data_IF_641065949815
#
_entry.id   IF_641065949815
#
_cell.length_a   1.000
_cell.length_b   1.000
_cell.length_c   1.000
_cell.angle_alpha   90.00
_cell.angle_beta   90.00
_cell.angle_gamma   90.00
#
_symmetry.space_group_name_H-M   'P 1'
#
loop_
_entity.id
_entity.type
_entity.pdbx_description
1 polymer ?
#
# COMPACT_ATOMS: atom_id res chain seq x y z
N UNK A 1 -29.89 -5.39 9.70
CA UNK A 1 -29.99 -6.55 9.49
C UNK A 1 -28.95 -7.70 9.53
N UNK A 2 -29.52 -8.80 9.25
CA UNK A 2 -28.66 -10.05 9.95
C UNK A 2 -28.01 -10.18 8.63
N UNK A 3 -26.74 -11.05 8.34
CA UNK A 3 -25.84 -11.54 7.18
C UNK A 3 -26.52 -12.94 6.53
N UNK A 4 -27.44 -13.05 7.07
CA UNK A 4 -28.83 -14.46 6.39
C UNK A 4 -29.41 -13.73 5.74
N UNK A 5 -30.00 -12.95 6.55
CA UNK A 5 -31.36 -11.98 5.70
C UNK A 5 -30.72 -11.42 4.55
N UNK A 6 -29.78 -10.86 4.71
CA UNK A 6 -29.15 -9.77 3.74
C UNK A 6 -28.26 -10.75 2.48
N UNK A 7 -28.00 -12.34 2.56
CA UNK A 7 -27.92 -13.27 1.77
C UNK A 7 -28.79 -13.94 1.14
N UNK A 8 -29.95 -13.81 1.90
CA UNK A 8 -30.69 -14.84 1.29
C UNK A 8 -31.64 -13.23 0.28
N UNK A 9 -31.53 -12.27 0.77
CA UNK A 9 -32.53 -11.60 -0.26
C UNK A 9 -31.98 -11.22 -1.34
N UNK A 10 -30.45 -11.38 -1.71
CA UNK A 10 -29.27 -11.43 -2.54
C UNK A 10 -29.54 -12.36 -3.72
N UNK A 11 -30.28 -13.63 -3.27
CA UNK A 11 -29.88 -14.52 -3.67
C UNK A 11 -28.95 -15.65 -3.66
N UNK A 12 -28.43 -15.54 -2.66
CA UNK A 12 -27.27 -16.07 -1.74
C UNK A 12 -27.36 -17.12 -0.80
N UNK A 13 -28.41 -17.50 -0.51
CA UNK A 13 -28.82 -18.51 0.85
C UNK A 13 -28.71 -19.30 0.94
N UNK A 14 -28.55 -20.37 0.26
CA UNK A 14 -27.59 -21.82 -0.45
C UNK A 14 -25.90 -21.70 -0.73
N UNK A 15 -25.60 -20.64 -0.71
CA UNK A 15 -24.19 -20.14 -1.50
C UNK A 15 -22.86 -21.37 0.16
N UNK A 16 -22.12 -21.94 -0.73
CA UNK A 16 -21.08 -22.28 0.05
C UNK A 16 -20.01 -20.85 0.60
N UNK A 17 -19.75 -21.19 1.85
CA UNK A 17 -18.85 -20.12 2.46
C UNK A 17 -17.50 -20.36 2.66
N UNK A 18 -16.45 -19.71 1.52
CA UNK A 18 -14.87 -19.97 2.44
C UNK A 18 -14.24 -18.66 2.53
N UNK A 19 -14.10 -18.59 4.16
CA UNK A 19 -13.52 -17.24 4.80
C UNK A 19 -12.27 -16.96 3.83
N UNK A 20 -11.97 -15.93 3.66
CA UNK A 20 -10.71 -15.47 3.28
C UNK A 20 -9.96 -15.06 4.21
N UNK A 21 -8.33 -15.26 4.02
CA UNK A 21 -7.27 -14.93 4.85
C UNK A 21 -7.18 -13.02 5.19
N UNK A 22 -7.91 -12.26 6.59
CA UNK A 22 -7.47 -11.37 6.42
C UNK A 22 -6.31 -10.66 6.85
N UNK A 23 -6.03 -9.45 7.06
CA UNK A 23 -4.72 -9.20 6.77
C UNK A 23 -4.78 -7.99 8.29
N UNK A 24 -4.17 -6.93 8.23
CA UNK A 24 -4.46 -6.01 9.89
C UNK A 24 -5.71 -5.34 9.60
N UNK A 25 -6.43 -5.25 8.58
CA UNK A 25 -7.76 -4.74 9.32
C UNK A 25 -8.93 -5.48 10.12
N UNK A 26 -9.49 -4.77 10.70
CA UNK A 26 -11.07 -5.53 11.43
C UNK A 26 -11.96 -6.01 10.43
N UNK A 27 -11.69 -5.92 9.04
CA UNK A 27 -12.93 -6.22 7.93
C UNK A 27 -12.63 -7.81 7.92
N UNK A 28 -13.84 -8.39 7.13
CA UNK A 28 -13.37 -10.37 7.12
C UNK A 28 -13.91 -10.09 5.83
N UNK A 29 -13.27 -11.33 4.88
CA UNK A 29 -14.16 -11.17 3.97
C UNK A 29 -14.12 -12.77 3.13
N UNK A 30 -15.41 -13.15 2.75
CA UNK A 30 -16.07 -14.95 2.31
C UNK A 30 -16.28 -14.50 1.69
N UNK A 31 -15.66 -15.61 0.50
CA UNK A 31 -16.28 -15.84 -1.16
C UNK A 31 -17.61 -16.57 -0.66
N UNK A 32 -18.52 -16.58 -1.46
CA UNK A 32 -19.59 -16.95 -1.94
C UNK A 32 -19.62 -17.97 -3.17
N UNK A 33 -19.97 -19.01 -3.03
CA UNK A 33 -20.18 -19.93 -4.45
C UNK A 33 -21.47 -20.43 -4.52
N UNK A 34 -21.85 -20.16 -5.80
CA UNK A 34 -23.22 -21.04 -6.11
C UNK A 34 -22.83 -21.56 -7.37
N UNK A 35 -23.09 -22.44 -7.78
CA UNK A 35 -22.32 -23.46 -9.39
C UNK A 35 -21.44 -22.09 -9.25
N UNK A 36 -21.75 -21.82 -11.13
CA UNK A 36 -20.78 -20.77 -11.35
C UNK A 36 -20.61 -19.82 -11.27
N UNK A 37 -21.37 -18.93 -10.08
CA UNK A 37 -21.30 -17.67 -9.62
C UNK A 37 -20.55 -17.38 -8.45
N UNK A 38 -19.79 -16.23 -8.57
CA UNK A 38 -18.42 -15.83 -7.21
C UNK A 38 -19.38 -14.82 -6.86
N UNK A 39 -19.07 -14.53 -5.88
CA UNK A 39 -18.84 -12.83 -4.86
C UNK A 39 -17.88 -12.80 -3.96
N UNK A 40 -18.07 -11.96 -3.40
CA UNK A 40 -17.12 -11.76 -1.66
C UNK A 40 -17.89 -10.92 -1.27
N UNK A 41 -18.26 -11.51 -0.27
CA UNK A 41 -18.77 -10.85 1.15
C UNK A 41 -18.01 -10.38 1.67
N UNK A 42 -17.85 -8.71 2.19
CA UNK A 42 -17.42 -8.27 2.96
C UNK A 42 -18.45 -7.77 4.07
N UNK A 43 -17.78 -7.87 5.26
CA UNK A 43 -18.07 -7.52 6.45
C UNK A 43 -17.43 -6.56 7.22
N UNK A 44 -17.56 -5.12 7.70
CA UNK A 44 -16.54 -4.23 7.89
C UNK A 44 -17.56 -3.91 9.71
N UNK A 45 -17.13 -4.30 10.70
CA UNK A 45 -17.82 -4.16 11.90
C UNK A 45 -17.97 -2.06 11.87
N UNK A 46 -17.07 -1.79 11.79
CA UNK A 46 -17.09 -0.17 11.86
C UNK A 46 -18.27 0.23 10.90
N UNK A 47 -18.66 0.07 10.07
CA UNK A 47 -19.69 0.68 9.45
C UNK A 47 -19.42 1.38 8.16
N UNK A 48 -18.04 1.52 7.48
CA UNK A 48 -17.22 2.26 7.04
C UNK A 48 -17.30 1.73 5.48
N UNK A 49 -18.54 1.41 5.08
CA UNK A 49 -18.65 1.14 3.49
C UNK A 49 -18.70 2.01 2.17
N UNK A 50 -19.59 3.21 3.05
CA UNK A 50 -19.86 4.54 2.08
C UNK A 50 -18.54 4.74 1.73
N UNK A 51 -17.44 4.93 2.29
CA UNK A 51 -16.43 5.20 1.59
C UNK A 51 -15.49 4.42 0.78
N UNK A 52 -15.44 3.01 1.10
CA UNK A 52 -15.21 2.18 -0.28
C UNK A 52 -16.20 2.10 -1.60
N UNK A 53 -17.13 2.08 -1.05
CA UNK A 53 -18.40 2.09 -2.58
C UNK A 53 -17.99 3.42 -3.38
N UNK A 54 -18.10 4.70 -2.91
CA UNK A 54 -17.82 5.70 -3.38
C UNK A 54 -16.31 5.87 -3.99
N UNK A 55 -15.34 5.40 -3.34
CA UNK A 55 -14.15 5.12 -4.14
C UNK A 55 -13.72 3.71 -5.38
N UNK A 56 -14.87 2.77 -4.88
CA UNK A 56 -14.74 1.90 -6.16
C UNK A 56 -15.59 2.23 -7.26
N UNK A 57 -16.98 3.20 -6.88
CA UNK A 57 -17.19 3.83 -8.17
C UNK A 57 -16.58 4.85 -9.10
N UNK A 58 -15.72 5.39 -8.17
CA UNK A 58 -14.90 6.15 -9.00
C UNK A 58 -13.73 5.92 -10.14
N UNK A 59 -12.84 4.57 -9.38
CA UNK A 59 -11.77 4.00 -9.92
C UNK A 59 -12.86 3.46 -11.15
N UNK A 60 -13.67 2.90 -11.15
CA UNK A 60 -14.41 1.76 -12.34
C UNK A 60 -14.64 3.28 -13.51
N UNK A 61 -15.17 4.54 -12.80
CA UNK A 61 -15.58 5.40 -14.18
C UNK A 61 -14.25 5.98 -14.18
N UNK A 62 -13.26 6.05 -14.00
CA UNK A 62 -11.81 6.35 -14.72
C UNK A 62 -11.38 5.09 -15.51
N UNK A 63 -12.04 4.16 -15.83
CA UNK A 63 -11.47 2.93 -16.50
C UNK A 63 -10.75 1.57 -15.97
N UNK A 64 -10.60 1.79 -14.45
CA UNK A 64 -9.54 0.62 -13.89
C UNK A 64 -11.02 -0.30 -13.27
N UNK A 65 -9.97 -1.45 -13.00
CA UNK A 65 -10.70 -2.51 -12.34
C UNK A 65 -10.85 -2.07 -10.96
N UNK A 66 -11.64 -1.57 -10.28
CA UNK A 66 -12.32 -1.82 -8.63
C UNK A 66 -13.39 -2.76 -8.61
N UNK A 67 -13.51 -3.75 -7.27
CA UNK A 67 -14.75 -4.35 -7.45
C UNK A 67 -16.02 -4.05 -7.44
N UNK A 68 -17.08 -4.31 -8.78
CA UNK A 68 -18.40 -4.21 -8.49
C UNK A 68 -18.90 -4.42 -7.41
N UNK A 69 -20.13 -3.37 -7.06
CA UNK A 69 -20.73 -3.68 -5.70
C UNK A 69 -22.16 -4.52 -6.29
N UNK A 70 -22.40 -5.59 -5.90
CA UNK A 70 -23.36 -6.12 -6.51
C UNK A 70 -24.50 -5.42 -5.57
N UNK A 71 -24.49 -5.56 -3.70
CA UNK A 71 -25.59 -4.88 -2.62
C UNK A 71 -24.83 -4.33 -1.88
N UNK A 72 -25.37 -3.40 -0.94
CA UNK A 72 -25.33 -3.10 0.05
C UNK A 72 -25.83 -2.91 1.32
N UNK A 73 -25.55 -3.33 2.82
CA UNK A 73 -26.56 -2.84 3.82
C UNK A 73 -25.16 -2.45 5.11
N UNK A 74 -25.86 -2.25 5.82
CA UNK A 74 -25.28 -1.60 7.07
C UNK A 74 -24.23 -2.69 7.94
N UNK A 75 -22.72 -2.51 7.54
CA UNK A 75 -21.68 -3.53 7.87
C UNK A 75 -21.34 -4.59 6.76
N UNK A 76 -22.29 -4.44 5.82
CA UNK A 76 -22.13 -5.51 4.95
C UNK A 76 -21.80 -4.98 3.26
N UNK A 77 -21.17 -5.80 2.82
CA UNK A 77 -20.74 -4.88 1.08
C UNK A 77 -20.81 -6.65 0.33
N UNK A 78 -21.81 -7.01 -0.32
CA UNK A 78 -21.23 -7.90 -1.41
C UNK A 78 -20.74 -7.33 -3.02
N UNK A 79 -19.24 -7.83 -3.19
CA UNK A 79 -18.48 -7.50 -4.12
C UNK A 79 -18.67 -8.50 -5.45
N UNK A 80 -17.98 -7.75 -6.34
CA UNK A 80 -17.47 -8.93 -7.56
C UNK A 80 -15.89 -9.84 -6.71
N UNK A 81 -16.00 -10.95 -7.67
CA UNK A 81 -14.82 -11.85 -6.93
C UNK A 81 -13.68 -11.48 -8.41
N UNK A 82 -12.72 -11.41 -8.00
CA UNK A 82 -11.73 -11.46 -8.83
C UNK A 82 -10.36 -12.07 -9.12
N UNK A 83 -10.94 -13.29 -8.23
CA UNK A 83 -10.23 -14.61 -7.92
C UNK A 83 -9.31 -14.47 -7.39
N UNK A 84 -8.09 -15.50 -7.19
CA UNK A 84 -6.92 -15.66 -6.82
C UNK A 84 -5.82 -15.10 -7.30
N UNK A 85 -5.67 -14.85 -8.42
CA UNK A 85 -4.49 -13.94 -9.54
C UNK A 85 -3.67 -13.31 -8.60
N UNK A 86 -3.74 -12.88 -7.25
CA UNK A 86 -2.52 -11.98 -6.68
C UNK A 86 -1.07 -11.84 -7.45
N UNK A 87 -0.67 -10.93 -7.72
CA UNK A 87 0.34 -10.06 -8.35
C UNK A 87 1.40 -11.12 -7.64
N UNK A 88 1.74 -10.59 -6.30
CA UNK A 88 2.21 -11.52 -5.26
C UNK A 88 2.72 -12.91 -5.99
N UNK A 89 1.49 -13.57 -5.92
CA UNK A 89 1.39 -15.04 -5.78
C UNK A 89 1.86 -15.50 -7.70
N UNK A 90 1.10 -14.56 -8.37
CA UNK A 90 1.65 -15.12 -10.04
C UNK A 90 3.02 -14.61 -10.27
N UNK A 91 4.06 -13.74 -9.72
CA UNK A 91 4.87 -13.50 -9.69
C UNK A 91 5.96 -14.19 -8.76
N UNK A 92 5.28 -15.02 -7.88
CA UNK A 92 6.32 -16.44 -7.18
C UNK A 92 5.86 -17.34 -7.98
N UNK A 93 4.64 -18.09 -8.64
CA UNK A 93 4.59 -18.92 -9.51
C UNK A 93 5.30 -19.20 -10.72
N UNK A 94 5.18 -18.08 -11.05
CA UNK A 94 6.20 -17.71 -12.59
C UNK A 94 6.44 -16.77 -13.01
N UNK A 95 7.84 -16.46 -12.25
CA UNK A 95 9.15 -15.46 -12.38
C UNK A 95 9.14 -14.30 -13.62
N UNK A 96 8.93 -14.83 -14.53
CA UNK A 96 8.55 -14.55 -15.71
C UNK A 96 7.49 -13.27 -15.84
N UNK A 97 7.03 -13.42 -15.29
CA UNK A 97 5.75 -12.50 -15.41
C UNK A 97 5.76 -11.53 -14.57
N UNK A 98 6.61 -11.59 -13.32
CA UNK A 98 6.86 -10.38 -12.46
C UNK A 98 7.37 -8.87 -13.23
N UNK A 99 8.02 -8.63 -13.94
CA UNK A 99 8.45 -7.56 -15.00
C UNK A 99 7.01 -6.91 -15.86
N UNK A 100 6.16 -7.83 -16.49
CA UNK A 100 4.81 -7.71 -16.98
C UNK A 100 3.79 -7.19 -16.17
N UNK A 101 3.37 -8.32 -14.80
CA UNK A 101 2.65 -7.27 -13.89
C UNK A 101 2.66 -6.12 -13.32
N UNK A 102 4.19 -5.62 -13.21
CA UNK A 102 4.82 -4.40 -12.73
C UNK A 102 5.16 -3.47 -13.75
N UNK A 103 4.77 -3.64 -14.79
CA UNK A 103 4.79 -2.34 -15.75
C UNK A 103 2.77 -2.19 -15.80
N UNK A 104 2.14 -3.75 -15.92
CA UNK A 104 0.97 -3.44 -16.23
C UNK A 104 0.43 -2.33 -14.63
N UNK A 105 1.07 -2.23 -13.62
CA UNK A 105 0.70 -1.51 -12.63
C UNK A 105 1.39 -0.24 -12.80
N UNK A 106 2.38 -0.29 -13.45
CA UNK A 106 2.69 1.10 -13.86
C UNK A 106 1.72 1.88 -15.19
N UNK A 107 1.53 1.51 -15.68
CA UNK A 107 0.47 1.47 -16.36
C UNK A 107 -0.96 2.08 -15.93
N UNK A 108 -1.55 1.61 -14.89
CA UNK A 108 -2.33 2.14 -13.82
C UNK A 108 -1.95 3.79 -13.36
N UNK A 109 -0.53 3.76 -12.76
CA UNK A 109 -0.03 4.93 -11.96
C UNK A 109 -0.11 5.94 -13.14
N UNK A 110 0.88 5.59 -14.35
CA UNK A 110 0.59 6.91 -15.29
C UNK A 110 -1.15 7.37 -15.80
N UNK A 111 -1.69 6.57 -15.76
CA UNK A 111 -3.19 6.82 -16.13
C UNK A 111 -3.51 7.46 -15.09
N UNK A 112 -3.59 7.75 -13.70
CA UNK A 112 -3.64 8.50 -13.06
C UNK A 112 -3.68 9.62 -12.83
N UNK A 113 -2.04 9.76 -13.22
CA UNK A 113 -1.71 11.49 -13.28
C UNK A 113 -2.37 11.85 -14.68
N UNK A 114 -3.19 11.28 -15.42
CA UNK A 114 -4.09 12.27 -16.70
C UNK A 114 -5.28 12.20 -16.04
N UNK A 115 -5.68 11.72 -15.59
CA UNK A 115 -7.14 11.55 -14.27
C UNK A 115 -7.27 12.82 -13.86
N UNK A 116 -8.52 13.58 -13.16
CA UNK A 116 -8.91 14.37 -12.58
C UNK A 116 -8.73 13.69 -10.78
N UNK A 117 -8.46 14.18 -10.20
CA UNK A 117 -8.25 13.65 -8.52
C UNK A 117 -9.74 14.03 -8.20
N UNK A 118 -10.23 12.69 -7.40
CA UNK A 118 -11.38 12.89 -7.00
C UNK A 118 -11.39 13.47 -6.09
N UNK A 119 -13.00 14.43 -5.55
CA UNK A 119 -13.46 15.16 -4.38
C UNK A 119 -13.06 14.70 -3.17
N UNK A 120 -13.13 15.33 -2.41
CA UNK A 120 -13.15 14.60 -1.08
C UNK A 120 -12.07 14.20 -0.16
N UNK A 121 -10.80 13.50 -0.78
CA UNK A 121 -10.19 13.35 -0.57
C UNK A 121 -8.82 14.16 0.64
N UNK A 122 -8.34 13.55 1.44
CA UNK A 122 -7.24 14.23 2.23
C UNK A 122 -5.89 14.20 1.48
N UNK A 123 -5.32 15.48 1.19
CA UNK A 123 -4.15 16.18 0.66
C UNK A 123 -3.37 15.70 1.24
N UNK A 124 -2.21 14.96 0.58
CA UNK A 124 -0.73 14.39 1.36
C UNK A 124 -0.19 15.47 1.11
N UNK A 125 0.07 16.87 1.74
CA UNK A 125 0.90 17.84 1.62
C UNK A 125 2.39 17.21 2.26
N UNK A 126 3.29 17.85 2.00
CA UNK A 126 4.18 17.89 2.95
C UNK A 126 4.22 17.58 4.26
N UNK A 127 3.82 18.70 5.17
CA UNK A 127 3.18 18.69 6.52
C UNK A 127 2.71 17.59 6.81
N UNK A 128 1.51 16.70 6.38
CA UNK A 128 0.60 15.71 6.40
C UNK A 128 1.80 14.49 6.62
N UNK A 129 2.28 14.34 5.09
CA UNK A 129 3.52 13.30 5.01
C UNK A 129 4.37 13.42 6.05
N UNK A 130 4.85 14.45 6.39
CA UNK A 130 5.93 14.59 7.70
C UNK A 130 5.69 14.49 8.93
N UNK A 131 4.24 14.34 9.32
CA UNK A 131 3.35 14.45 10.95
C UNK A 131 2.97 12.09 10.60
N UNK A 132 2.77 12.25 9.27
CA UNK A 132 2.82 10.75 9.20
C UNK A 132 3.83 9.54 9.78
N UNK A 133 5.24 9.96 9.78
CA UNK A 133 6.05 9.16 10.42
C UNK A 133 5.67 9.14 12.19
N UNK A 134 5.20 9.61 12.47
CA UNK A 134 5.29 9.70 13.76
C UNK A 134 5.15 7.93 14.38
N UNK A 135 4.49 7.35 14.19
CA UNK A 135 4.73 6.03 13.96
C UNK A 135 5.81 4.99 14.72
N UNK A 136 7.03 5.77 13.70
CA UNK A 136 8.17 5.24 13.74
C UNK A 136 9.06 5.92 15.46
N UNK A 137 8.21 6.86 16.20
CA UNK A 137 8.93 8.09 17.53
C UNK A 137 8.23 7.04 18.21
N UNK A 138 6.82 6.65 18.41
CA UNK A 138 5.92 6.57 19.27
C UNK A 138 5.60 5.13 19.72
N UNK A 139 5.77 3.46 18.97
CA UNK A 139 6.00 2.40 18.71
C UNK A 139 7.46 1.65 18.38
N UNK A 140 8.17 1.87 16.85
CA UNK A 140 9.34 1.12 16.87
C UNK A 140 10.40 1.48 17.62
N UNK A 141 10.93 2.79 17.81
CA UNK A 141 11.64 3.26 18.97
C UNK A 141 11.32 2.58 20.27
N UNK A 142 10.61 2.91 21.03
CA UNK A 142 10.02 1.94 21.93
C UNK A 142 10.54 0.37 22.05
N UNK A 143 9.98 -0.03 20.82
CA UNK A 143 9.97 -1.36 20.71
C UNK A 143 11.61 -2.07 20.42
N UNK A 144 12.44 -0.96 20.68
CA UNK A 144 14.21 -1.22 20.52
C UNK A 144 14.95 -0.77 21.81
N UNK A 145 13.60 -0.33 22.19
CA UNK A 145 14.16 0.21 24.10
C UNK A 145 14.82 1.71 23.74
N UNK A 146 14.07 2.64 23.01
CA UNK A 146 14.63 3.73 22.80
C UNK A 146 13.26 4.29 23.56
N UNK A 147 13.66 6.55 23.46
CA UNK A 147 12.38 6.62 23.78
C UNK A 147 12.89 8.29 22.70
N UNK A 148 11.66 8.43 22.35
CA UNK A 148 11.59 10.15 21.55
C UNK A 148 11.95 11.03 22.45
N UNK A 149 13.31 11.63 21.44
CA UNK A 149 13.70 12.66 22.58
C UNK A 149 13.45 14.04 21.33
N UNK A 150 14.20 15.67 21.29
CA UNK A 150 14.19 16.53 20.36
C UNK A 150 14.54 15.98 18.96
N UNK A 151 15.39 15.26 18.72
CA UNK A 151 15.74 14.56 17.52
C UNK A 151 14.82 14.12 16.66
N UNK A 152 13.75 13.25 16.86
CA UNK A 152 12.49 12.95 16.66
C UNK A 152 11.59 14.37 15.75
N UNK A 153 11.52 15.70 16.66
CA UNK A 153 10.80 16.67 16.05
C UNK A 153 12.16 17.22 15.03
N UNK A 154 13.39 17.33 14.74
CA UNK A 154 14.10 17.82 13.68
C UNK A 154 14.31 16.59 13.32
N UNK A 155 13.47 15.68 12.89
CA UNK A 155 13.48 14.16 12.06
C UNK A 155 12.43 14.70 11.11
N UNK A 156 11.33 14.74 11.84
CA UNK A 156 10.46 15.30 11.18
C UNK A 156 10.31 16.67 10.56
N UNK A 157 10.44 17.68 11.06
CA UNK A 157 10.72 19.23 10.66
C UNK A 157 11.93 19.14 9.07
N UNK A 158 13.00 18.14 9.04
CA UNK A 158 13.93 18.63 8.10
C UNK A 158 13.07 17.55 7.12
N UNK A 159 12.77 16.38 7.31
CA UNK A 159 11.97 15.47 6.21
C UNK A 159 10.76 16.45 5.82
N UNK A 160 10.01 17.20 6.57
CA UNK A 160 8.81 17.58 5.49
C UNK A 160 9.91 18.82 4.79
N UNK A 161 10.79 19.50 4.97
CA UNK A 161 11.17 20.64 4.34
C UNK A 161 12.15 20.57 3.17
N UNK A 162 12.37 18.84 3.24
CA UNK A 162 12.93 18.14 2.07
C UNK A 162 11.41 17.98 0.62
N UNK A 163 10.83 17.57 1.96
CA UNK A 163 9.45 17.14 0.66
C UNK A 163 8.66 18.28 0.36
N UNK A 164 8.72 19.49 1.38
CA UNK A 164 7.99 20.67 0.85
C UNK A 164 9.62 21.46 -0.80
N UNK A 165 10.44 20.99 -0.44
CA UNK A 165 11.21 21.23 -1.61
C UNK A 165 11.44 20.60 -3.29
N UNK A 166 11.03 19.50 -3.01
CA UNK A 166 11.44 17.87 -3.81
C UNK A 166 10.02 17.76 -4.49
N UNK A 167 8.96 17.48 -3.79
CA UNK A 167 7.48 17.09 -4.44
C UNK A 167 7.41 18.03 -5.10
N UNK A 168 6.72 17.62 -6.54
CA UNK A 168 5.92 17.74 -7.60
C UNK A 168 4.69 18.71 -6.75
N UNK A 169 4.15 19.63 -7.28
CA UNK A 169 3.46 21.10 -7.48
C UNK A 169 2.09 19.46 -7.49
N UNK A 170 1.81 19.02 -8.60
CA UNK A 170 0.95 18.24 -9.07
C UNK A 170 0.68 17.32 -8.14
N UNK A 171 -0.90 17.08 -8.13
CA UNK A 171 -1.64 15.67 -7.24
C UNK A 171 -1.68 14.68 -7.95
N UNK A 172 -2.21 13.83 -8.02
CA UNK A 172 -3.15 12.56 -8.44
C UNK A 172 -3.85 12.09 -7.25
N UNK A 173 -4.21 11.42 -7.91
CA UNK A 173 -5.11 9.81 -7.24
C UNK A 173 -4.04 8.80 -6.67
N UNK A 174 -4.05 8.89 -5.01
CA UNK A 174 -2.95 7.73 -4.53
C UNK A 174 -3.77 7.06 -3.92
N UNK A 175 -3.30 5.61 -4.28
CA UNK A 175 -4.05 4.79 -3.27
C UNK A 175 -3.55 4.09 -2.39
N UNK A 176 -1.64 4.49 -2.18
CA UNK A 176 -1.29 4.11 -0.85
C UNK A 176 -0.66 2.85 -0.52
N UNK A 177 -1.49 1.87 -0.48
CA UNK A 177 -1.13 0.53 -0.27
C UNK A 177 -1.18 0.06 -1.58
N UNK A 178 -0.41 0.64 -2.51
CA UNK A 178 -0.73 0.27 -4.30
C UNK A 178 0.92 -1.16 -3.96
N UNK A 179 0.60 -2.19 -3.61
CA UNK A 179 1.76 -3.26 -3.34
C UNK A 179 1.30 -4.65 -4.33
N UNK A 180 2.28 -5.63 -4.54
CA UNK A 180 1.76 -6.77 -5.25
C UNK A 180 1.00 -7.87 -4.30
N UNK A 181 0.46 -7.93 -3.15
CA UNK A 181 -0.58 -8.59 -2.76
C UNK A 181 -1.99 -8.08 -2.50
N UNK A 182 -2.34 -6.52 -3.16
CA UNK A 182 -3.54 -5.45 -3.49
C UNK A 182 -3.71 -5.59 -4.63
N UNK A 183 -3.09 -6.03 -5.60
CA UNK A 183 -3.38 -6.68 -7.23
C UNK A 183 -3.66 -7.68 -7.69
N UNK A 184 -5.03 -7.89 -8.27
CA UNK A 184 -5.32 -8.98 -8.71
C UNK A 184 -4.58 -8.88 -10.64
N UNK A 185 -4.10 -10.01 -11.13
CA UNK A 185 -4.36 -10.22 -12.38
C UNK A 185 -5.56 -10.55 -13.04
N UNK A 186 -5.95 -9.80 -13.79
CA UNK A 186 -7.07 -10.29 -14.71
C UNK A 186 -6.86 -10.24 -16.17
N UNK A 187 -6.07 -11.15 -16.64
CA UNK A 187 -5.92 -11.71 -18.21
C UNK A 187 -6.76 -10.73 -19.34
N UNK A 188 -7.76 -12.02 -18.63
CA UNK A 188 -9.39 -11.57 -19.59
C UNK A 188 -9.97 -10.08 -20.23
N UNK A 189 -9.46 -9.22 -18.99
CA UNK A 189 -9.58 -8.05 -19.14
C UNK A 189 -8.97 -6.76 -20.21
N UNK A 190 -9.11 -6.37 -20.84
CA UNK A 190 -8.15 -4.89 -21.50
C UNK A 190 -7.21 -3.86 -20.84
N UNK A 191 -6.14 -3.70 -21.27
CA UNK A 191 -5.38 -2.41 -20.88
C UNK A 191 -4.94 -2.51 -19.78
N UNK A 192 -5.27 -1.64 -19.17
CA UNK A 192 -4.73 -0.94 -17.80
C UNK A 192 -6.12 -2.01 -16.82
N UNK A 193 -7.11 -2.29 -17.41
CA UNK A 193 -8.18 -2.85 -16.46
C UNK A 193 -7.91 -4.37 -15.90
N UNK A 194 -6.57 -5.10 -16.84
CA UNK A 194 -6.21 -6.55 -16.27
C UNK A 194 -5.55 -6.14 -14.89
N UNK A 195 -5.60 -4.58 -14.30
CA UNK A 195 -5.03 -4.51 -12.59
C UNK A 195 -6.40 -4.31 -11.91
N UNK A 196 -6.74 -5.53 -11.47
CA UNK A 196 -7.66 -5.49 -10.42
C UNK A 196 -7.01 -5.03 -9.37
N UNK A 197 -7.56 -3.53 -8.83
CA UNK A 197 -7.20 -2.94 -7.31
C UNK A 197 -7.89 -3.25 -5.61
N UNK A 198 -7.59 -3.54 -4.93
CA UNK A 198 -8.11 -3.88 -3.85
C UNK A 198 -7.21 -2.91 -2.64
N UNK A 199 -8.08 -2.71 -1.38
CA UNK A 199 -7.55 -1.81 -0.51
C UNK A 199 -7.45 -0.44 -0.40
N UNK A 200 -8.06 0.14 -1.73
CA UNK A 200 -7.93 1.41 -2.15
C UNK A 200 -8.87 2.77 -1.15
N UNK A 201 -9.55 2.35 -0.22
CA UNK A 201 -10.36 2.77 0.33
C UNK A 201 -9.57 4.09 1.52
N UNK A 202 -8.08 4.14 1.64
CA UNK A 202 -7.37 4.91 2.58
C UNK A 202 -7.07 5.94 1.47
N UNK A 203 -7.30 6.23 0.16
CA UNK A 203 -6.98 6.71 -0.93
C UNK A 203 -6.81 8.52 -0.54
N UNK A 204 -5.46 8.66 -1.03
CA UNK A 204 -5.30 10.35 -0.92
C UNK A 204 -5.14 11.34 -2.41
N UNK A 205 -4.96 12.07 -2.44
CA UNK A 205 -4.77 13.56 -3.13
C UNK A 205 -3.25 13.53 -2.89
N UNK A 206 -2.34 13.10 -4.00
CA UNK A 206 -0.85 13.35 -2.91
C UNK A 206 -0.11 13.51 -4.67
N UNK A 207 1.50 12.81 -4.05
CA UNK A 207 2.37 13.38 -5.60
C UNK A 207 2.26 12.27 -6.28
N UNK A 208 2.38 12.09 -7.41
CA UNK A 208 2.84 10.94 -8.44
C UNK A 208 3.36 9.70 -8.20
N UNK A 209 4.35 10.61 -7.43
CA UNK A 209 5.54 9.51 -6.85
C UNK A 209 4.98 8.14 -5.86
N UNK A 210 4.34 8.63 -5.27
CA UNK A 210 3.91 8.29 -4.29
C UNK A 210 4.11 6.14 -4.25
N UNK A 211 3.02 6.40 -5.16
CA UNK A 211 2.73 4.23 -5.53
C UNK A 211 3.43 3.93 -6.29
N UNK A 212 4.19 4.72 -6.88
CA UNK A 212 5.29 4.06 -7.67
C UNK A 212 6.39 3.66 -6.36
N UNK A 213 6.58 4.44 -5.49
CA UNK A 213 7.23 3.85 -4.51
C UNK A 213 6.96 2.37 -3.23
N UNK A 214 5.44 2.78 -3.29
CA UNK A 214 4.88 1.75 -2.48
C UNK A 214 4.81 0.29 -3.59
N UNK A 215 4.88 0.56 -4.82
CA UNK A 215 4.94 -0.76 -5.96
C UNK A 215 6.56 -1.14 -5.56
N UNK A 216 7.40 -0.80 -5.57
CA UNK A 216 8.76 -1.09 -5.91
C UNK A 216 9.17 -1.45 -4.42
N UNK A 217 9.08 -0.52 -3.03
CA UNK A 217 9.54 -0.77 -1.99
C UNK A 217 8.22 -1.32 -0.90
N UNK A 218 8.04 -2.72 -1.67
CA UNK A 218 7.20 -3.55 -1.00
C UNK A 218 7.61 -4.13 0.20
N UNK A 219 7.23 -3.99 1.22
CA UNK A 219 7.50 -4.21 2.75
C UNK A 219 7.17 -5.76 2.42
N UNK A 220 6.34 -6.64 1.95
CA UNK A 220 6.33 -8.06 2.36
C UNK A 220 6.92 -8.68 1.16
N UNK A 221 7.06 -8.25 -0.37
CA UNK A 221 8.26 -9.11 -0.47
C UNK A 221 9.37 -8.62 -1.27
N UNK A 222 10.28 -9.17 -1.60
CA UNK A 222 11.76 -8.75 -2.50
C UNK A 222 11.11 -8.41 -4.18
N UNK A 223 11.43 -7.23 -4.96
CA UNK A 223 11.42 -6.75 -6.34
C UNK A 223 12.81 -7.22 -6.56
N UNK A 224 13.06 -7.88 -7.73
CA UNK A 224 13.99 -8.04 -8.79
C UNK A 224 14.43 -6.54 -8.83
N UNK A 225 15.85 -6.46 -9.03
CA UNK A 225 17.06 -5.55 -9.37
C UNK A 225 16.40 -5.39 -10.80
N UNK A 226 16.34 -6.28 -11.58
CA UNK A 226 16.11 -6.44 -13.01
C UNK A 226 13.76 -6.00 -13.07
N UNK A 227 13.05 -6.09 -12.62
CA UNK A 227 12.06 -6.04 -12.24
C UNK A 227 12.36 -4.30 -11.81
N UNK A 228 12.79 -3.93 -10.85
CA UNK A 228 13.05 -2.65 -10.68
C UNK A 228 13.34 -1.20 -11.50
N UNK A 229 14.37 -1.72 -12.03
CA UNK A 229 14.82 -0.88 -13.18
C UNK A 229 13.99 -1.08 -14.19
N UNK A 230 13.26 -2.42 -14.90
CA UNK A 230 12.93 -2.00 -15.92
C UNK A 230 11.20 -1.30 -15.50
N UNK A 231 10.48 -1.33 -14.37
CA UNK A 231 9.49 -0.92 -14.18
C UNK A 231 9.66 0.82 -14.29
N UNK A 232 10.89 1.03 -13.15
CA UNK A 232 11.49 2.42 -13.46
C UNK A 232 11.42 3.01 -15.05
N UNK A 233 12.34 2.60 -15.74
CA UNK A 233 11.97 2.50 -17.39
C UNK A 233 10.79 2.85 -17.43
N UNK A 234 9.68 1.72 -17.95
CA UNK A 234 8.45 2.34 -18.49
C UNK A 234 7.87 3.08 -17.76
N UNK A 235 8.45 3.41 -16.39
CA UNK A 235 7.23 4.92 -15.48
C UNK A 235 7.69 6.39 -16.61
N UNK A 236 9.25 6.11 -16.86
CA UNK A 236 9.83 7.33 -17.21
C UNK A 236 9.72 7.63 -19.14
N UNK A 237 9.11 6.24 -19.54
CA UNK A 237 9.07 6.54 -21.28
C UNK A 237 7.84 6.50 -20.98
N UNK A 238 6.75 6.37 -20.09
CA UNK A 238 4.89 6.59 -20.38
C UNK A 238 4.78 8.06 -20.00
N UNK A 239 5.67 8.48 -18.49
CA UNK A 239 4.91 9.70 -17.95
C UNK A 239 5.94 10.97 -18.54
N UNK A 240 6.77 10.46 -19.35
CA UNK A 240 7.63 11.66 -19.75
C UNK A 240 8.70 12.58 -19.22
N UNK A 241 8.49 11.70 -17.58
CA UNK A 241 9.16 12.54 -16.34
C UNK A 241 10.45 12.13 -16.65
N UNK A 242 11.44 13.24 -16.20
CA UNK A 242 13.09 13.06 -16.25
C UNK A 242 13.51 12.43 -15.08
N UNK A 243 14.19 11.17 -15.04
CA UNK A 243 14.70 10.71 -13.80
C UNK A 243 15.69 11.75 -12.77
N UNK A 244 15.97 12.59 -12.90
CA UNK A 244 16.51 14.06 -12.05
C UNK A 244 15.26 14.38 -11.58
N UNK A 245 14.06 14.80 -12.13
CA UNK A 245 12.75 14.94 -11.48
C UNK A 245 12.34 14.26 -10.61
N UNK A 246 12.48 13.08 -11.02
CA UNK A 246 11.95 11.86 -10.25
C UNK A 246 12.36 11.21 -8.72
N UNK A 247 13.35 11.15 -9.11
CA UNK A 247 14.47 10.45 -8.23
C UNK A 247 14.88 10.67 -6.67
N UNK A 248 14.60 12.25 -6.48
CA UNK A 248 14.26 12.78 -5.37
C UNK A 248 13.46 12.74 -4.58
N UNK A 249 12.38 12.83 -5.42
CA UNK A 249 11.02 12.75 -4.63
C UNK A 249 10.90 10.64 -4.38
N UNK A 250 11.49 10.24 -5.52
CA UNK A 250 11.03 9.00 -5.29
C UNK A 250 12.03 8.44 -3.69
N UNK A 251 12.70 8.64 -3.56
CA UNK A 251 13.42 8.57 -2.07
C UNK A 251 13.51 9.37 -0.74
N UNK A 252 12.84 10.26 -1.31
CA UNK A 252 12.16 10.99 -0.26
C UNK A 252 10.91 10.26 0.73
N UNK A 253 9.85 10.08 -0.40
CA UNK A 253 8.57 9.27 0.04
C UNK A 253 9.07 7.83 0.28
N UNK A 254 9.89 7.31 -0.61
CA UNK A 254 10.51 5.75 0.58
C UNK A 254 11.21 6.06 2.09
N UNK A 255 11.77 7.23 2.11
CA UNK A 255 12.13 7.12 3.62
C UNK A 255 10.78 7.13 4.11
N UNK A 256 10.11 8.55 3.69
CA UNK A 256 8.74 8.99 4.45
C UNK A 256 7.71 7.57 5.23
N UNK A 257 7.62 7.05 4.05
CA UNK A 257 6.86 5.87 4.10
C UNK A 257 7.12 4.57 4.52
N UNK A 258 8.64 4.20 4.42
CA UNK A 258 9.13 3.30 5.13
C UNK A 258 9.38 3.27 6.38
N UNK A 259 9.52 4.94 7.10
CA UNK A 259 9.96 5.30 8.72
C UNK A 259 8.16 5.27 9.33
N UNK A 260 7.40 5.30 8.71
CA UNK A 260 6.02 5.13 9.16
C UNK A 260 5.50 3.97 9.14
N UNK A 261 5.81 3.07 8.31
CA UNK A 261 5.95 1.08 8.31
C UNK A 261 6.56 0.61 9.06
N UNK A 262 7.46 0.94 9.72
CA UNK A 262 8.67 0.50 10.78
C UNK A 262 7.49 0.75 12.26
N UNK A 263 6.87 1.77 12.50
CA UNK A 263 6.12 2.28 13.26
C UNK A 263 4.75 1.68 13.04
N UNK A 264 4.46 1.46 11.99
CA UNK A 264 3.19 0.52 12.35
C UNK A 264 2.95 -0.94 12.32
N UNK A 265 4.19 -0.92 11.74
CA UNK A 265 4.36 -2.88 12.20
C UNK A 265 4.78 -3.21 13.51
N UNK A 266 5.52 -2.24 14.10
CA UNK A 266 6.26 -2.19 15.76
C UNK A 266 4.44 -2.49 16.20
N UNK A 267 3.39 -1.64 15.81
CA UNK A 267 2.24 -1.08 16.56
C UNK A 267 1.57 -2.57 16.39
N UNK A 268 0.93 -3.06 15.08
CA UNK A 268 0.81 -4.42 15.14
C UNK A 268 1.09 -5.50 15.91
N UNK A 269 2.43 -5.78 15.50
CA UNK A 269 3.04 -6.23 16.65
C UNK A 269 2.75 -6.32 18.26
N UNK A 270 2.60 -5.65 18.81
CA UNK A 270 2.95 -5.27 20.01
C UNK A 270 1.38 -4.81 20.68
N UNK A 271 0.62 -4.39 20.10
CA UNK A 271 -0.89 -4.29 20.49
C UNK A 271 -1.69 -4.94 19.62
N UNK A 272 -1.74 -5.14 18.61
CA UNK A 272 -2.66 -6.04 17.84
C UNK A 272 -2.78 -7.36 17.89
N UNK A 273 -1.46 -8.11 18.61
CA UNK A 273 -1.14 -9.33 18.55
C UNK A 273 -1.08 -9.90 17.29
N UNK A 274 0.21 -9.70 16.41
CA UNK A 274 0.45 -9.41 14.99
C UNK A 274 2.11 -9.79 15.31
N UNK A 275 2.53 -10.72 15.69
CA UNK A 275 4.07 -10.55 15.95
C UNK A 275 4.66 -10.66 14.65
N UNK A 276 4.21 -11.63 13.90
CA UNK A 276 4.92 -11.72 12.37
C UNK A 276 4.78 -10.76 11.65
N UNK A 277 4.60 -9.32 11.61
CA UNK A 277 4.82 -8.02 10.95
C UNK A 277 6.74 -7.78 11.76
N UNK A 278 6.99 -8.44 12.82
CA UNK A 278 8.56 -8.18 13.12
C UNK A 278 9.15 -9.40 12.22
N UNK A 279 9.02 -9.92 11.62
CA UNK A 279 9.79 -10.42 10.41
C UNK A 279 9.82 -9.38 9.16
N UNK A 280 9.39 -8.64 8.80
CA UNK A 280 9.14 -7.68 7.84
C UNK A 280 9.96 -6.40 7.96
N UNK A 281 10.57 -5.94 9.09
CA UNK A 281 10.98 -4.83 9.91
C UNK A 281 12.79 -4.76 8.91
N UNK A 282 13.48 -5.96 8.95
CA UNK A 282 14.44 -6.02 8.32
C UNK A 282 14.67 -5.78 7.09
N UNK A 283 13.44 -5.94 5.91
CA UNK A 283 13.54 -5.56 4.71
C UNK A 283 13.20 -3.86 4.53
N UNK A 284 12.17 -3.32 5.56
CA UNK A 284 11.33 -2.04 5.53
C UNK A 284 12.93 -1.16 5.53
N UNK A 285 13.38 -1.41 6.97
CA UNK A 285 14.63 -0.90 7.04
C UNK A 285 15.74 -0.78 5.78
N UNK A 286 16.35 -2.25 5.23
CA UNK A 286 17.08 -1.97 4.15
C UNK A 286 16.30 -0.66 3.16
N UNK A 287 15.17 -0.81 2.21
CA UNK A 287 14.56 0.42 2.04
C UNK A 287 15.14 1.63 2.44
N UNK A 288 14.94 1.74 3.75
CA UNK A 288 14.94 3.46 4.33
C UNK A 288 16.78 3.23 4.05
N UNK A 289 17.46 2.26 4.66
CA UNK A 289 19.19 2.40 3.65
C UNK A 289 19.64 3.17 2.30
N UNK A 290 19.17 2.43 1.39
CA UNK A 290 18.92 2.75 0.49
C UNK A 290 18.39 3.98 0.06
N UNK A 291 17.14 4.20 0.89
CA UNK A 291 16.76 6.14 0.47
C UNK A 291 18.14 6.94 1.16
N UNK A 292 18.11 6.92 2.31
CA UNK A 292 19.23 7.32 2.60
C UNK A 292 20.53 7.71 1.98
N UNK A 293 21.32 6.74 1.23
CA UNK A 293 22.43 6.53 0.68
C UNK A 293 21.89 7.35 -0.57
N UNK A 294 20.93 8.20 -0.75
CA UNK A 294 20.91 9.60 -1.59
C UNK A 294 20.60 10.67 -1.58
N UNK A 295 22.06 11.19 -2.13
CA UNK A 295 22.15 12.84 -1.92
C UNK A 295 21.29 13.94 -1.33
N UNK A 296 19.64 13.82 -1.74
CA UNK A 296 19.00 14.31 -1.25
C UNK A 296 18.35 13.99 0.24
N UNK A 297 18.78 12.72 0.62
CA UNK A 297 18.47 12.48 2.21
C UNK A 297 19.64 12.86 3.03
N UNK A 298 20.81 13.17 2.52
CA UNK A 298 22.19 13.17 3.15
C UNK A 298 21.90 13.67 4.57
N UNK A 299 21.17 14.87 4.94
CA UNK A 299 20.82 15.68 6.07
C UNK A 299 20.66 15.01 6.94
N UNK A 300 19.55 13.76 6.73
CA UNK A 300 18.53 13.15 7.84
C UNK A 300 19.58 11.87 8.00
N UNK A 301 20.37 11.46 7.18
CA UNK A 301 21.34 9.94 7.95
C UNK A 301 22.10 10.06 8.89
N UNK A 302 22.82 10.75 9.39
CA UNK A 302 22.92 10.93 10.70
C UNK A 302 21.97 11.14 11.79
N UNK A 303 21.21 11.73 11.98
CA UNK A 303 19.49 11.70 12.54
C UNK A 303 19.26 10.44 12.84
N UNK A 304 18.91 9.32 11.67
CA UNK A 304 18.39 8.39 11.60
C UNK A 304 19.25 7.49 12.13
N UNK A 305 20.31 7.59 11.60
CA UNK A 305 20.94 6.75 12.46
C UNK A 305 21.92 6.75 13.77
N UNK A 306 21.81 7.49 14.46
CA UNK A 306 21.70 8.12 15.95
C UNK A 306 20.47 7.71 16.56
N UNK A 307 19.83 7.88 16.11
CA UNK A 307 17.97 7.60 17.09
C UNK A 307 17.60 5.90 16.65
N UNK A 308 18.14 5.51 15.40
CA UNK A 308 17.82 3.88 15.11
C UNK A 308 18.12 3.31 15.14
N UNK A 309 18.74 2.59 16.17
CA UNK A 309 19.81 1.19 15.99
C UNK A 309 19.27 0.22 14.78
N UNK A 310 19.93 -0.16 14.20
CA UNK A 310 19.67 -1.69 13.04
C UNK A 310 18.64 -2.80 13.98
N UNK A 311 17.85 -2.87 13.21
CA UNK A 311 16.93 -4.06 13.64
C UNK A 311 17.12 -5.20 13.36
N UNK A 312 18.25 -5.58 14.56
CA UNK A 312 18.71 -7.42 14.70
C UNK A 312 17.86 -8.19 15.15
N UNK A 313 17.53 -9.64 14.47
CA UNK A 313 16.56 -10.80 15.28
C UNK A 313 16.84 -10.26 17.02
N UNK A 314 17.62 -10.24 17.53
CA UNK A 314 17.70 -10.42 19.01
C UNK A 314 17.34 -8.86 19.53
N UNK A 315 17.01 -7.50 18.89
CA UNK A 315 16.09 -6.63 19.24
C UNK A 315 15.09 -6.81 18.82
N UNK A 316 14.34 -6.95 18.10
CA UNK A 316 13.22 -7.44 17.53
C UNK A 316 12.54 -8.58 18.15
N UNK A 317 13.33 -9.30 19.40
CA UNK A 317 12.66 -10.62 20.29
C UNK A 317 12.26 -11.80 19.20
N UNK A 318 12.98 -11.44 17.54
CA UNK A 318 12.48 -12.98 17.02
C UNK A 318 13.85 -13.65 16.90
N UNK A 319 13.11 -14.62 16.90
CA UNK A 319 14.37 -15.72 16.48
C UNK A 319 14.40 -16.07 15.33
N UNK A 320 16.46 -16.41 15.58
CA UNK A 320 16.37 -16.34 13.95
C UNK A 320 15.30 -17.23 12.94
N UNK A 321 15.66 -16.20 11.79
CA UNK A 321 14.89 -16.84 11.01
C UNK A 321 15.99 -18.25 10.60
N UNK A 322 15.51 -19.69 10.39
CA UNK A 322 16.16 -20.76 9.72
C UNK A 322 16.65 -20.56 8.28
#
# INVERSE_FOLDING_TARGET
MSMDAFLAAQGWADAEQEPLAGDASSRRYIRLCSGPKRAILMIDPQDDTARFATLSAQLNRLGLSAPDIYAQATGLMLLEDFGDAQFAKVAQAQPKMEIPLYQAATDVLCHLETCKVPDGLTHATPQILGQMVEPVFTHYLPLLGGLPDDTASEITARLTNLLDHHLPEETVLVLRDYHAENMIWLPDRDHIRRVGLLDFQDALAGPPVYDLVSLLQDARRDVTEACHDATLRHYFDLSGRSETSVMPAFHLLGLQRNLRILGIFARLATERGKPSYLALIPRVWAHIQTSLSSPVARNLEPLIRDLFPEPTPERLGVGAVP
#
